data_IF_753578985959
#
_entry.id   IF_753578985959
#
_cell.length_a   1.000
_cell.length_b   1.000
_cell.length_c   1.000
_cell.angle_alpha   90.00
_cell.angle_beta   90.00
_cell.angle_gamma   90.00
#
_symmetry.space_group_name_H-M   'P 1'
#
loop_
_entity.id
_entity.type
_entity.pdbx_description
1 polymer ?
#
# COMPACT_ATOMS: atom_id res chain seq x y z
N UNK A 1 -28.80 11.04 5.95
CA UNK A 1 -28.33 10.39 5.71
C UNK A 1 -27.60 9.97 4.21
N UNK A 2 -27.66 10.57 3.45
CA UNK A 2 -26.88 10.46 2.00
C UNK A 2 -25.02 11.23 2.50
N UNK A 3 -25.60 12.62 3.05
CA UNK A 3 -24.09 12.94 3.09
C UNK A 3 -22.96 12.48 4.40
N UNK A 4 -23.72 11.60 5.09
CA UNK A 4 -23.39 11.18 6.29
C UNK A 4 -22.16 9.93 5.16
N UNK A 5 -23.45 8.99 4.48
CA UNK A 5 -22.31 7.82 4.16
C UNK A 5 -21.59 8.27 3.24
N UNK A 6 -21.73 9.38 2.26
CA UNK A 6 -20.35 10.18 1.35
C UNK A 6 -19.14 10.34 2.06
N UNK A 7 -19.32 10.87 3.76
CA UNK A 7 -18.51 12.25 4.56
C UNK A 7 -17.90 10.34 4.74
N UNK A 8 -18.46 9.10 5.58
CA UNK A 8 -17.73 7.94 5.72
C UNK A 8 -17.23 6.82 4.74
N UNK A 9 -17.68 7.21 3.29
CA UNK A 9 -16.81 6.67 2.80
C UNK A 9 -15.27 7.62 2.16
N UNK A 10 -15.31 9.10 2.30
CA UNK A 10 -14.17 9.83 1.86
C UNK A 10 -13.27 9.25 3.26
N UNK A 11 -13.53 9.06 4.42
CA UNK A 11 -12.97 8.98 5.42
C UNK A 11 -12.58 7.56 5.37
N UNK A 12 -12.67 6.55 4.81
CA UNK A 12 -11.95 5.06 4.90
C UNK A 12 -11.39 5.24 3.71
N UNK A 13 -11.51 5.62 2.65
CA UNK A 13 -10.36 6.46 1.50
C UNK A 13 -9.65 7.45 2.00
N UNK A 14 -9.57 8.35 2.97
CA UNK A 14 -8.58 9.09 3.71
C UNK A 14 -7.61 8.24 4.61
N UNK A 15 -8.37 7.15 4.86
CA UNK A 15 -7.44 6.44 6.22
C UNK A 15 -7.00 5.32 4.91
N UNK A 16 -6.97 4.96 3.85
CA UNK A 16 -6.58 4.35 3.14
C UNK A 16 -4.68 5.03 2.11
N UNK A 17 -4.87 5.82 2.42
CA UNK A 17 -4.08 7.10 1.57
C UNK A 17 -2.80 5.84 2.71
N UNK A 18 -1.43 5.90 1.60
CA UNK A 18 -0.21 5.21 2.41
C UNK A 18 0.38 6.74 2.42
N UNK A 19 0.47 6.73 4.26
CA UNK A 19 1.21 7.22 5.26
C UNK A 19 2.42 7.94 4.25
N UNK A 20 2.73 9.06 3.52
CA UNK A 20 3.86 8.97 3.14
C UNK A 20 5.31 9.60 4.06
N UNK A 21 5.77 8.44 4.49
CA UNK A 21 7.15 8.46 5.39
C UNK A 21 8.29 8.19 3.78
N UNK A 22 9.12 9.84 3.91
CA UNK A 22 9.95 9.56 3.18
C UNK A 22 11.09 9.67 3.47
N UNK A 23 11.34 8.77 3.65
CA UNK A 23 12.53 7.52 4.14
C UNK A 23 13.21 7.42 3.09
N UNK A 24 14.82 8.70 3.45
CA UNK A 24 15.70 8.32 2.73
C UNK A 24 16.41 6.76 2.87
N UNK A 25 16.58 5.93 2.42
CA UNK A 25 17.39 4.50 1.94
C UNK A 25 18.77 4.64 2.51
N UNK A 26 19.37 4.68 3.67
CA UNK A 26 20.96 4.63 3.75
C UNK A 26 21.91 3.47 2.60
N UNK A 27 23.12 4.54 2.09
CA UNK A 27 24.03 3.35 1.36
C UNK A 27 23.81 2.26 2.25
N UNK A 28 23.78 1.44 1.69
CA UNK A 28 24.15 -0.22 2.49
C UNK A 28 24.40 -1.22 0.84
N UNK A 29 25.72 -2.08 1.58
CA UNK A 29 26.08 -2.99 0.77
C UNK A 29 25.45 -3.55 -0.24
N UNK A 30 25.74 -3.83 -1.41
CA UNK A 30 24.58 -4.72 -2.23
C UNK A 30 24.62 -5.87 -2.28
N UNK A 31 25.00 -6.57 -1.22
CA UNK A 31 24.68 -8.03 -1.53
C UNK A 31 23.71 -8.19 -0.44
N UNK A 32 23.26 -7.54 0.17
CA UNK A 32 22.45 -7.72 1.11
C UNK A 32 20.95 -6.51 0.85
N UNK A 33 21.12 -5.86 -0.55
CA UNK A 33 20.27 -4.91 -0.56
C UNK A 33 18.01 -5.37 -0.82
N UNK A 34 18.42 -6.56 -1.27
CA UNK A 34 16.60 -7.00 -1.26
C UNK A 34 16.16 -7.17 0.27
N UNK A 35 17.02 -8.05 0.61
CA UNK A 35 16.78 -8.44 2.38
C UNK A 35 16.48 -6.88 2.85
N UNK A 36 17.23 -6.18 3.14
CA UNK A 36 16.99 -4.77 3.81
C UNK A 36 15.93 -3.71 3.48
N UNK A 37 15.74 -3.54 2.21
CA UNK A 37 14.71 -3.12 1.45
C UNK A 37 13.75 -4.41 1.61
N UNK A 38 13.06 -5.23 1.69
CA UNK A 38 12.27 -6.14 2.15
C UNK A 38 11.94 -6.02 3.78
N UNK A 39 12.29 -5.96 4.56
CA UNK A 39 12.63 -5.61 5.86
C UNK A 39 11.88 -4.57 6.30
N UNK A 40 12.29 -3.04 5.52
CA UNK A 40 11.76 -1.56 5.47
C UNK A 40 10.57 -1.68 5.33
N UNK A 41 10.05 -2.58 3.94
CA UNK A 41 8.83 -2.43 3.26
C UNK A 41 8.04 -3.20 4.15
N UNK A 42 7.92 -4.47 5.03
CA UNK A 42 7.39 -5.22 6.22
C UNK A 42 7.19 -4.22 7.25
N UNK A 43 8.00 -3.67 7.66
CA UNK A 43 7.95 -2.62 8.94
C UNK A 43 7.10 -1.18 8.72
N UNK A 44 7.49 -1.03 7.18
CA UNK A 44 6.50 0.10 6.82
C UNK A 44 5.06 0.21 6.48
N UNK A 45 4.63 -1.58 6.47
CA UNK A 45 3.18 -2.39 6.05
C UNK A 45 2.86 -2.47 8.02
N UNK A 46 3.66 -2.86 8.54
CA UNK A 46 3.64 -3.34 10.00
C UNK A 46 2.69 -1.84 10.67
N UNK A 47 3.78 -0.53 10.36
CA UNK A 47 3.20 0.57 11.21
C UNK A 47 2.30 1.09 10.47
N UNK A 48 2.25 1.29 9.23
CA UNK A 48 0.29 1.39 8.25
C UNK A 48 -0.98 0.80 8.77
N UNK A 49 -0.45 -0.54 9.10
CA UNK A 49 -1.33 -1.46 9.41
C UNK A 49 -2.03 -0.78 10.82
N UNK A 50 -0.98 -1.00 11.68
CA UNK A 50 -1.23 -0.39 13.36
C UNK A 50 -2.02 0.76 13.32
N UNK A 51 -1.26 1.68 12.46
CA UNK A 51 -2.26 3.53 11.79
C UNK A 51 -3.41 3.15 11.88
N UNK A 52 -3.47 2.38 10.59
CA UNK A 52 -5.05 2.14 9.88
C UNK A 52 -6.32 2.12 10.77
N UNK A 53 -5.68 0.63 11.50
CA UNK A 53 -6.54 -0.11 12.37
C UNK A 53 -6.57 0.80 14.07
N UNK A 54 -5.86 1.37 14.24
CA UNK A 54 -6.61 2.31 15.14
C UNK A 54 -6.96 3.32 15.33
N UNK A 55 -6.79 3.66 13.63
CA UNK A 55 -7.89 4.97 13.56
C UNK A 55 -9.42 4.59 12.76
N UNK A 56 -9.42 3.45 12.17
CA UNK A 56 -10.75 2.29 12.08
C UNK A 56 -11.09 2.04 13.01
N UNK A 57 -10.38 1.94 13.44
CA UNK A 57 -11.44 1.10 15.61
C UNK A 57 -11.91 2.40 16.08
N UNK A 58 -10.93 3.63 16.13
CA UNK A 58 -11.01 4.70 17.19
C UNK A 58 -12.69 4.93 16.41
N UNK A 59 -12.73 5.64 15.23
CA UNK A 59 -13.89 5.62 14.09
C UNK A 59 -14.98 5.44 14.44
N UNK A 60 -14.89 3.82 13.97
CA UNK A 60 -15.92 3.21 14.43
C UNK A 60 -16.69 3.09 15.94
N UNK A 61 -15.35 2.77 16.76
CA UNK A 61 -16.25 2.72 18.26
C UNK A 61 -17.09 4.39 18.58
N UNK A 62 -16.38 5.64 18.42
CA UNK A 62 -17.39 6.54 18.38
C UNK A 62 -18.66 6.63 17.88
N UNK A 63 -18.13 6.78 16.15
CA UNK A 63 -19.56 6.41 15.45
C UNK A 63 -20.47 5.88 16.24
N UNK A 64 -20.28 4.13 16.43
CA UNK A 64 -20.93 3.24 17.35
C UNK A 64 -21.68 4.10 18.63
N UNK A 65 -20.53 4.76 19.27
CA UNK A 65 -21.33 5.65 20.65
C UNK A 65 -22.42 7.07 20.13
N UNK A 66 -21.84 7.74 19.15
CA UNK A 66 -22.91 8.54 19.09
C UNK A 66 -23.87 8.29 17.91
N UNK A 67 -24.53 6.96 17.74
CA UNK A 67 -25.19 6.36 17.54
C UNK A 67 -26.44 6.66 19.08
N UNK A 68 -26.36 6.26 19.96
CA UNK A 68 -27.14 6.62 21.43
C UNK A 68 -27.46 7.88 21.77
N UNK A 69 -27.02 8.71 21.15
CA UNK A 69 -27.17 10.74 21.34
C UNK A 69 -28.44 10.44 20.15
N UNK A 70 -28.48 9.97 19.02
CA UNK A 70 -29.56 9.99 18.06
C UNK A 70 -31.36 10.06 18.33
N UNK A 71 -31.82 10.51 18.49
CA UNK A 71 -33.15 10.61 18.64
C UNK A 71 -34.01 10.20 17.37
N UNK A 72 -33.53 9.94 16.34
CA UNK A 72 -34.10 9.57 14.92
C UNK A 72 -33.80 7.97 15.14
N UNK A 73 -34.64 7.19 15.01
CA UNK A 73 -34.34 5.92 15.14
C UNK A 73 -33.55 4.62 13.78
N UNK A 74 -33.99 5.46 12.78
CA UNK A 74 -33.12 5.07 11.44
C UNK A 74 -31.95 5.44 11.49
N UNK A 75 -31.39 6.88 12.20
CA UNK A 75 -30.27 7.03 12.42
C UNK A 75 -29.27 6.63 12.92
N UNK A 76 -30.45 6.20 14.28
CA UNK A 76 -29.53 5.73 15.74
C UNK A 76 -29.25 3.91 14.65
N UNK A 77 -29.90 3.67 14.26
CA UNK A 77 -29.32 2.19 13.65
C UNK A 77 -28.32 1.85 12.60
N UNK A 78 -29.06 3.26 11.88
CA UNK A 78 -27.81 3.18 10.58
C UNK A 78 -26.10 3.34 11.35
N UNK A 79 -25.84 4.39 12.37
CA UNK A 79 -24.89 4.75 13.31
C UNK A 79 -24.46 3.56 13.55
N UNK A 80 -24.97 2.76 14.53
CA UNK A 80 -25.23 1.91 15.30
C UNK A 80 -23.88 0.62 14.55
N UNK A 81 -24.45 0.17 13.44
CA UNK A 81 -24.42 -0.76 12.37
C UNK A 81 -22.97 -0.29 11.51
N UNK A 82 -22.81 0.86 10.80
CA UNK A 82 -21.43 1.64 10.30
C UNK A 82 -20.70 1.92 11.51
N UNK A 83 -20.60 1.69 12.50
CA UNK A 83 -19.83 1.90 13.64
C UNK A 83 -18.84 0.96 13.43
N UNK A 84 -19.71 -0.11 14.44
CA UNK A 84 -19.81 -1.58 14.79
C UNK A 84 -19.20 -2.52 13.51
N UNK A 85 -19.37 -2.34 12.28
CA UNK A 85 -18.58 -3.04 11.09
C UNK A 85 -17.05 -2.32 10.78
N UNK A 86 -16.94 -0.83 11.40
CA UNK A 86 -15.68 0.38 11.14
C UNK A 86 -15.06 -0.36 11.88
N UNK A 87 -15.46 -0.62 13.60
CA UNK A 87 -14.83 -0.87 14.71
C UNK A 87 -14.37 -2.41 14.30
N UNK A 88 -15.51 -3.20 14.51
CA UNK A 88 -14.54 -4.74 13.70
C UNK A 88 -13.79 -4.87 12.68
N UNK A 89 -13.72 -4.15 11.46
CA UNK A 89 -12.60 -4.24 10.45
C UNK A 89 -11.64 -3.76 10.73
N UNK A 90 -11.43 -2.73 11.94
CA UNK A 90 -10.46 -1.99 12.43
C UNK A 90 -9.30 -2.99 13.41
N UNK A 91 -10.37 -4.03 14.63
CA UNK A 91 -9.86 -4.79 15.14
C UNK A 91 -9.44 -6.22 14.34
N UNK A 92 -9.97 -6.41 13.20
CA UNK A 92 -9.69 -7.41 12.14
C UNK A 92 -8.40 -7.28 11.41
N UNK A 93 -7.81 -5.95 11.12
CA UNK A 93 -6.77 -5.48 10.58
C UNK A 93 -5.55 -5.08 11.42
N UNK A 94 -5.54 -5.39 12.89
CA UNK A 94 -5.02 -5.15 13.61
C UNK A 94 -4.75 -6.74 14.05
N UNK A 95 -5.06 -7.53 13.99
CA UNK A 95 -4.68 -9.21 14.09
C UNK A 95 -3.91 -9.39 12.90
N UNK A 96 -4.19 -9.35 11.75
CA UNK A 96 -4.09 -9.75 10.28
C UNK A 96 -2.38 -9.49 10.07
N UNK A 97 -1.59 -9.92 9.75
CA UNK A 97 -0.06 -9.72 9.05
C UNK A 97 -0.28 -9.27 7.60
N UNK A 98 0.33 -8.10 7.09
CA UNK A 98 0.27 -7.58 5.92
C UNK A 98 0.95 -8.98 4.69
N UNK A 99 0.75 -8.59 3.40
CA UNK A 99 1.67 -9.12 2.58
C UNK A 99 3.32 -9.36 2.64
N UNK A 100 3.57 -7.83 2.97
CA UNK A 100 5.05 -8.08 3.13
C UNK A 100 5.68 -8.35 4.44
N UNK A 101 4.98 -8.30 5.56
CA UNK A 101 5.37 -8.84 6.82
C UNK A 101 5.24 -10.59 6.41
N UNK A 102 3.99 -10.85 6.08
CA UNK A 102 4.57 -12.51 5.98
C UNK A 102 5.53 -13.13 4.95
N UNK A 103 5.93 -12.20 3.74
CA UNK A 103 7.01 -12.85 3.24
C UNK A 103 8.30 -12.22 3.92
N UNK A 104 8.65 -11.28 3.99
CA UNK A 104 9.54 -10.91 4.96
C UNK A 104 9.81 -12.36 6.21
N UNK A 105 8.58 -12.36 6.69
CA UNK A 105 8.99 -13.88 7.88
C UNK A 105 9.29 -15.35 7.51
N UNK A 106 8.75 -15.31 6.23
CA UNK A 106 8.92 -16.54 5.31
C UNK A 106 10.41 -16.41 4.87
N UNK A 107 10.86 -15.25 4.29
CA UNK A 107 11.97 -14.71 3.91
C UNK A 107 12.96 -15.36 4.67
N UNK A 108 12.58 -14.94 6.11
CA UNK A 108 13.60 -15.47 7.53
C UNK A 108 13.94 -16.57 7.87
N UNK A 109 12.96 -17.30 7.53
CA UNK A 109 12.89 -19.28 7.75
C UNK A 109 14.21 -20.01 6.59
N UNK A 110 14.40 -18.90 5.61
CA UNK A 110 15.59 -19.85 4.83
C UNK A 110 17.06 -19.63 5.33
N UNK A 111 17.99 -20.43 5.06
CA UNK A 111 19.28 -20.18 5.22
C UNK A 111 19.89 -18.78 4.78
N UNK A 112 21.05 -18.03 5.78
CA UNK A 112 21.76 -17.51 5.40
C UNK A 112 21.62 -16.70 3.75
N UNK A 113 22.23 -17.85 3.39
CA UNK A 113 22.60 -17.95 1.75
C UNK A 113 21.55 -17.88 0.62
N UNK A 114 20.71 -18.09 1.14
CA UNK A 114 19.44 -18.39 0.54
C UNK A 114 18.79 -16.85 0.16
N UNK A 115 18.80 -16.15 1.32
CA UNK A 115 18.14 -15.21 2.08
C UNK A 115 17.56 -14.02 1.05
N UNK A 116 19.14 -13.60 0.50
CA UNK A 116 19.06 -12.74 -0.32
C UNK A 116 17.81 -13.00 -2.03
N UNK A 117 18.09 -13.80 -1.79
CA UNK A 117 17.21 -14.06 -3.45
C UNK A 117 16.10 -14.21 -2.87
N UNK A 118 15.96 -15.18 -1.86
CA UNK A 118 14.64 -15.40 -1.72
C UNK A 118 13.58 -13.87 -1.48
N UNK A 119 14.37 -12.86 -0.91
CA UNK A 119 13.77 -11.07 -0.79
C UNK A 119 14.02 -10.67 -1.91
N UNK A 120 14.59 -11.07 -2.90
CA UNK A 120 14.54 -10.40 -4.23
C UNK A 120 13.10 -10.55 -4.89
N UNK A 121 12.37 -11.93 -5.04
CA UNK A 121 11.71 -12.93 -5.36
C UNK A 121 10.45 -12.70 -4.88
N UNK A 122 10.42 -12.43 -3.04
CA UNK A 122 9.18 -11.80 -2.39
C UNK A 122 8.87 -10.34 -2.91
N UNK A 123 10.14 -9.34 -3.00
CA UNK A 123 9.86 -7.96 -3.22
C UNK A 123 9.32 -8.45 -4.74
N UNK A 124 9.27 -8.55 -6.14
CA UNK A 124 8.85 -8.60 -7.09
C UNK A 124 7.75 -8.96 -7.42
N UNK A 125 7.43 -10.25 -6.65
CA UNK A 125 5.88 -10.83 -6.16
C UNK A 125 4.94 -9.50 -5.64
N UNK A 126 5.63 -8.99 -4.20
CA UNK A 126 5.31 -7.79 -3.43
C UNK A 126 4.63 -6.57 -4.79
N UNK A 127 5.83 -6.25 -5.83
CA UNK A 127 5.38 -5.28 -6.77
C UNK A 127 4.22 -5.42 -7.66
N UNK A 128 4.70 -6.90 -7.91
CA UNK A 128 3.57 -7.07 -9.37
C UNK A 128 2.22 -7.17 -8.09
N UNK A 129 1.95 -7.33 -7.24
CA UNK A 129 0.57 -7.38 -6.49
C UNK A 129 0.50 -6.23 -5.95
N UNK A 130 1.01 -5.55 -5.56
CA UNK A 130 0.72 -3.78 -5.62
C UNK A 130 0.61 -2.95 -6.90
N UNK A 131 0.84 -3.82 -8.03
CA UNK A 131 0.66 -2.83 -9.42
C UNK A 131 -0.71 -3.63 -9.52
N UNK A 132 -1.30 -5.20 -9.46
CA UNK A 132 -2.24 -5.06 -9.49
C UNK A 132 -3.72 -4.63 -9.12
N UNK A 133 -3.10 -4.14 -7.80
CA UNK A 133 -4.36 -3.89 -6.63
C UNK A 133 -4.34 -2.70 -7.29
N UNK A 134 -3.34 -1.75 -7.54
CA UNK A 134 -3.40 -0.79 -8.16
C UNK A 134 -4.53 -0.33 -9.29
N UNK A 135 -4.34 -1.13 -10.44
CA UNK A 135 -5.06 -1.08 -11.47
C UNK A 135 -5.98 -1.15 -11.37
N UNK A 136 -6.60 -2.40 -10.46
CA UNK A 136 -7.98 -2.94 -9.89
C UNK A 136 -8.82 -1.89 -9.26
N UNK A 137 -8.20 -1.03 -8.49
CA UNK A 137 -8.70 0.06 -7.71
C UNK A 137 -8.61 1.10 -8.61
N UNK A 138 -7.95 1.09 -9.70
CA UNK A 138 -8.02 2.32 -10.54
C UNK A 138 -9.32 2.41 -11.39
N UNK A 139 -9.35 1.07 -12.04
CA UNK A 139 -10.93 0.40 -12.62
C UNK A 139 -11.79 0.68 -12.01
N UNK A 140 -12.27 0.26 -10.68
CA UNK A 140 -13.39 0.97 -9.93
C UNK A 140 -13.93 2.33 -9.48
N UNK A 141 -12.39 2.76 -9.52
CA UNK A 141 -13.16 4.67 -9.25
C UNK A 141 -13.21 4.87 -10.81
N UNK A 142 -12.59 4.43 -11.65
CA UNK A 142 -13.14 5.23 -13.39
C UNK A 142 -15.09 4.28 -13.49
N UNK A 143 -14.63 3.31 -13.16
CA UNK A 143 -16.16 2.68 -13.31
C UNK A 143 -17.83 3.59 -11.92
N UNK A 144 -17.00 3.98 -10.67
CA UNK A 144 -18.17 4.68 -10.15
C UNK A 144 -18.03 6.16 -10.73
N UNK A 145 -16.59 6.62 -11.36
CA UNK A 145 -16.74 8.36 -11.62
C UNK A 145 -17.92 7.75 -12.89
N UNK A 146 -17.60 6.75 -14.00
CA UNK A 146 -18.75 6.99 -15.19
C UNK A 146 -20.03 6.41 -14.66
N UNK A 147 -20.59 5.93 -13.31
CA UNK A 147 -21.83 5.73 -12.59
C UNK A 147 -22.31 6.80 -11.84
N UNK A 148 -21.22 7.70 -11.18
CA UNK A 148 -21.93 8.98 -11.19
C UNK A 148 -22.44 10.12 -12.16
N UNK A 149 -21.40 10.18 -13.62
CA UNK A 149 -21.69 11.47 -14.55
C UNK A 149 -23.34 10.09 -15.28
N UNK A 150 -23.57 9.36 -15.00
CA UNK A 150 -24.43 8.57 -16.00
C UNK A 150 -25.75 8.03 -15.27
N UNK A 151 -25.75 8.45 -13.72
CA UNK A 151 -26.96 8.15 -13.06
C UNK A 151 -27.81 9.64 -13.19
N UNK A 152 -28.92 9.05 -13.30
CA UNK A 152 -30.24 9.93 -13.47
C UNK A 152 -30.01 10.32 -12.09
N UNK A 153 -31.03 11.84 -12.45
CA UNK A 153 -31.12 12.39 -11.54
C UNK A 153 -32.33 11.92 -10.76
N UNK A 154 -31.98 11.16 -9.43
CA UNK A 154 -32.66 10.43 -8.61
C UNK A 154 -33.46 12.31 -7.83
N UNK A 155 -34.95 12.36 -7.70
CA UNK A 155 -35.70 13.25 -7.43
C UNK A 155 -35.24 14.13 -5.96
N UNK A 156 -34.00 13.28 -5.22
CA UNK A 156 -33.19 13.87 -4.27
C UNK A 156 -31.66 13.94 -3.93
N UNK A 157 -31.31 14.12 -5.23
CA UNK A 157 -29.98 14.77 -5.10
C UNK A 157 -29.88 15.97 -6.33
N UNK A 158 -29.33 17.22 -6.15
CA UNK A 158 -28.64 18.50 -6.44
C UNK A 158 -27.53 17.93 -7.82
N UNK A 159 -27.95 17.97 -8.95
CA UNK A 159 -26.75 17.82 -9.65
C UNK A 159 -25.90 17.97 -9.82
N UNK A 160 -24.99 19.20 -8.70
CA UNK A 160 -23.94 19.25 -8.29
C UNK A 160 -22.92 18.25 -7.84
N UNK A 161 -24.13 17.67 -7.41
CA UNK A 161 -23.47 16.25 -5.49
C UNK A 161 -23.14 15.31 -6.65
N UNK A 162 -23.67 15.09 -7.64
CA UNK A 162 -23.38 13.42 -8.49
C UNK A 162 -21.71 14.16 -9.08
N UNK A 163 -22.18 15.53 -9.95
CA UNK A 163 -20.57 16.06 -10.14
C UNK A 163 -19.42 16.21 -9.80
N UNK A 164 -19.30 16.63 -8.89
CA UNK A 164 -18.40 16.39 -7.15
C UNK A 164 -17.91 14.76 -7.18
N UNK A 165 -18.67 14.04 -6.88
CA UNK A 165 -18.07 12.63 -6.80
C UNK A 165 -17.63 11.94 -7.97
N UNK A 166 -18.25 12.70 -8.91
CA UNK A 166 -17.44 11.74 -10.74
C UNK A 166 -16.04 12.31 -10.32
N UNK A 167 -16.05 13.65 -10.33
CA UNK A 167 -14.54 14.17 -10.30
C UNK A 167 -13.64 13.40 -9.39
N UNK A 168 -14.15 13.56 -8.51
CA UNK A 168 -13.40 13.15 -7.27
C UNK A 168 -13.10 11.56 -7.49
N UNK A 169 -13.92 10.31 -8.00
CA UNK A 169 -13.51 9.60 -8.26
C UNK A 169 -12.84 9.15 -9.77
N UNK A 170 -13.13 9.86 -10.98
CA UNK A 170 -11.88 10.39 -11.49
C UNK A 170 -10.11 10.71 -10.53
N UNK A 171 -10.28 11.81 -10.50
CA UNK A 171 -9.11 12.15 -9.58
C UNK A 171 -7.99 10.92 -9.14
N UNK A 172 -9.26 10.23 -8.00
CA UNK A 172 -8.72 8.80 -7.32
C UNK A 172 -8.44 7.59 -8.51
N UNK A 173 -9.24 7.83 -9.81
CA UNK A 173 -8.68 6.83 -10.22
C UNK A 173 -7.01 7.49 -11.31
N UNK A 174 -7.07 8.24 -11.64
CA UNK A 174 -5.87 8.76 -12.10
C UNK A 174 -4.70 8.68 -11.35
N UNK A 175 -5.17 9.06 -9.90
CA UNK A 175 -4.12 8.75 -8.74
C UNK A 175 -3.69 7.45 -9.05
N UNK A 176 -4.24 6.59 -8.98
CA UNK A 176 -4.26 4.95 -8.84
C UNK A 176 -3.23 4.95 -10.16
N UNK A 177 -3.65 5.14 -11.12
CA UNK A 177 -2.92 4.66 -12.22
C UNK A 177 -1.51 4.93 -12.64
N UNK A 178 -1.33 6.27 -11.74
CA UNK A 178 -0.17 6.80 -11.79
C UNK A 178 0.81 6.60 -10.95
N UNK A 179 0.53 7.19 -10.21
CA UNK A 179 1.39 6.46 -8.65
C UNK A 179 2.01 5.57 -8.48
N UNK A 180 2.83 5.01 -8.55
CA UNK A 180 3.52 3.95 -8.59
C UNK A 180 3.35 3.41 -6.58
N UNK A 181 3.13 2.59 -6.10
CA UNK A 181 3.62 1.80 -5.13
C UNK A 181 4.64 2.10 -4.26
N UNK A 182 4.63 2.25 -3.16
CA UNK A 182 6.07 2.12 -2.62
C UNK A 182 7.04 0.96 -2.40
N UNK A 183 6.01 -0.32 -2.92
CA UNK A 183 7.06 -1.46 -2.91
C UNK A 183 7.19 -2.17 -4.35
N UNK A 184 6.10 -1.00 -5.14
CA UNK A 184 6.96 -1.29 -6.61
C UNK A 184 8.36 -0.54 -6.97
N UNK A 185 8.47 0.78 -6.11
CA UNK A 185 9.37 1.85 -6.18
C UNK A 185 10.95 1.23 -5.28
N UNK A 186 10.43 0.57 -4.44
CA UNK A 186 11.50 -0.28 -3.56
C UNK A 186 11.89 -1.10 -4.43
N UNK A 187 10.97 -1.96 -5.10
CA UNK A 187 11.89 -3.02 -6.22
C UNK A 187 12.52 -2.64 -7.29
N UNK A 188 11.81 -1.50 -7.62
CA UNK A 188 12.78 -0.70 -8.58
C UNK A 188 14.30 -0.53 -8.22
N UNK A 189 14.21 0.44 -7.19
CA UNK A 189 15.69 0.81 -6.71
C UNK A 189 16.39 -0.47 -6.43
N UNK A 190 16.46 -1.92 -6.02
CA UNK A 190 16.93 -2.80 -5.72
C UNK A 190 17.41 -3.30 -7.11
N UNK A 191 16.54 -3.52 -7.92
CA UNK A 191 16.84 -3.74 -9.09
C UNK A 191 17.84 -3.23 -9.56
N UNK A 192 17.91 -1.27 -9.91
CA UNK A 192 18.86 -0.67 -10.59
C UNK A 192 20.06 -0.70 -9.69
N UNK A 193 20.06 -1.03 -8.47
CA UNK A 193 21.39 -0.95 -7.58
C UNK A 193 21.95 -2.51 -8.16
N UNK A 194 21.56 -3.35 -8.46
CA UNK A 194 22.20 -4.58 -8.44
C UNK A 194 22.85 -4.53 -9.65
N UNK A 195 21.74 -3.77 -10.96
CA UNK A 195 22.16 -3.73 -12.19
C UNK A 195 24.07 -2.78 -12.22
N UNK A 196 23.99 -2.03 -11.61
CA UNK A 196 25.08 -0.81 -11.33
C UNK A 196 26.41 -1.72 -10.73
N UNK A 197 26.07 -2.31 -9.93
CA UNK A 197 27.16 -3.49 -8.89
C UNK A 197 27.47 -4.38 -9.99
N UNK A 198 26.40 -4.74 -11.03
CA UNK A 198 27.02 -5.86 -12.09
C UNK A 198 28.04 -5.61 -13.38
N UNK A 199 27.40 -3.90 -13.78
CA UNK A 199 28.52 -3.17 -14.38
C UNK A 199 29.77 -2.71 -14.21
N UNK A 200 29.99 -2.89 -12.74
CA UNK A 200 31.22 -2.39 -12.14
C UNK A 200 32.07 -3.11 -11.95
N UNK A 201 31.44 -4.83 -12.15
CA UNK A 201 32.29 -6.09 -12.01
C UNK A 201 33.05 -6.20 -13.15
N UNK A 202 34.23 -5.64 -12.87
CA UNK A 202 35.49 -5.82 -13.73
C UNK A 202 36.38 -7.24 -13.54
N UNK A 203 35.92 -7.75 -14.66
CA UNK A 203 36.77 -9.13 -14.78
C UNK A 203 37.76 -8.98 -15.51
N UNK A 204 38.86 -8.73 -14.72
CA UNK A 204 40.81 -8.74 -15.09
C UNK A 204 41.22 -9.68 -15.08
N UNK A 205 42.33 -9.80 -15.74
CA UNK A 205 43.53 -10.78 -16.07
C UNK A 205 44.39 -10.11 -15.67
N UNK A 206 45.02 -10.66 -14.71
CA UNK A 206 46.51 -9.83 -14.34
C UNK A 206 47.72 -10.61 -15.40
N UNK A 207 48.13 -9.93 -15.85
CA UNK A 207 49.39 -10.08 -16.15
C UNK A 207 50.37 -10.84 -15.99
N UNK A 208 50.78 -12.27 -15.96
CA UNK A 208 52.60 -12.30 -14.87
C UNK A 208 52.10 -13.84 -13.50
N UNK A 209 50.87 -13.68 -13.37
CA UNK A 209 50.85 -14.63 -12.45
C UNK A 209 49.89 -16.03 -13.12
N UNK A 210 50.30 -16.75 -12.86
CA UNK A 210 48.99 -17.92 -13.13
C UNK A 210 47.73 -17.67 -13.36
N UNK A 211 47.04 -18.06 -14.22
CA UNK A 211 45.70 -17.50 -14.55
C UNK A 211 44.66 -17.28 -13.45
N UNK A 212 45.00 -16.36 -12.54
CA UNK A 212 44.20 -16.00 -11.55
C UNK A 212 42.85 -15.13 -12.18
N UNK A 213 41.50 -15.20 -12.44
CA UNK A 213 40.83 -14.77 -12.45
C UNK A 213 40.55 -13.43 -11.01
N UNK A 214 40.86 -12.12 -11.56
CA UNK A 214 40.72 -11.37 -10.06
C UNK A 214 38.94 -10.38 -10.64
N UNK A 215 38.60 -10.43 -9.63
CA UNK A 215 36.86 -9.83 -9.92
C UNK A 215 37.20 -8.66 -8.55
N UNK A 216 37.65 -7.33 -9.84
CA UNK A 216 37.75 -6.05 -8.68
C UNK A 216 36.40 -5.63 -8.76
N UNK A 217 36.00 -4.91 -7.70
CA UNK A 217 35.20 -3.50 -7.78
C UNK A 217 35.86 -2.36 -7.67
N UNK A 218 35.24 -1.23 -8.22
CA UNK A 218 35.77 0.10 -8.08
C UNK A 218 34.51 0.78 -7.52
N UNK A 219 35.05 1.24 -6.10
CA UNK A 219 34.26 1.99 -5.27
C UNK A 219 34.83 3.59 -5.85
#
# INVERSE_FOLDING_TARGET
>A
MKRIIAITLILVLLISLPVMANGQLPDVDSENIAQITLKKVATREERSRIIAAGTLGALGAGTFILGFTMDDPDARTALQVSGGVLAVIGGIRYILKGPAEREFEEVMSFPIKDREYAAEDSLDYLAQNARKNRIIQGVSYAGMAIYYLTADENAYSDDADNTYSAIFCAGMAAYSFLNQSYVEKANEKVKRVKAESRDNLQVGFVPGQEQRLVISYNF
#
